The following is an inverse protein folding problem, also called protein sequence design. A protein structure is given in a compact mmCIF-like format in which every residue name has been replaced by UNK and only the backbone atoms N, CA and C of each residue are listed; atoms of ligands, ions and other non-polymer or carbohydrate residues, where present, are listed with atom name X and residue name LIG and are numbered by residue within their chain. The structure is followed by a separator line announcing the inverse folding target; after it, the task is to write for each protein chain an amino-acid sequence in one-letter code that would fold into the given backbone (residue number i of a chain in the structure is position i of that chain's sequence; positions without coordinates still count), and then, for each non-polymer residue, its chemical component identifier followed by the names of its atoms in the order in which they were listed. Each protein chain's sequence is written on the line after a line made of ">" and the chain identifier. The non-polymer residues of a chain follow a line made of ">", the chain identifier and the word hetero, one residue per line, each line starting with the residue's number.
data_IF_003211354458
#
_entry.id   IF_003211354458
#
_cell.length_a   1.000
_cell.length_b   1.000
_cell.length_c   1.000
_cell.angle_alpha   90.00
_cell.angle_beta   90.00
_cell.angle_gamma   90.00
#
_symmetry.space_group_name_H-M   'P 1'
#
loop_
_entity.id
_entity.type
_entity.pdbx_description
1 polymer ?
#
# COMPACT_ATOMS: atom_id res chain seq x y z
N UNK A 1 4.77 -5.40 7.15
CA UNK A 1 3.74 -4.47 6.77
C UNK A 1 2.72 -6.26 6.47
N UNK A 2 1.40 -6.18 6.40
CA UNK A 2 0.61 -7.50 5.83
C UNK A 2 -0.40 -6.91 4.46
N UNK A 3 -0.15 -8.20 3.62
CA UNK A 3 -1.29 -7.73 2.29
C UNK A 3 -2.11 -8.55 2.39
N UNK A 4 -3.11 -7.94 2.03
CA UNK A 4 -4.90 -9.29 1.78
C UNK A 4 -5.26 -9.45 0.11
N UNK A 5 -5.80 -10.28 -0.03
CA UNK A 5 -5.69 -10.92 -1.32
C UNK A 5 -5.94 -10.16 -1.97
N UNK A 6 -7.30 -9.10 -2.13
CA UNK A 6 -8.24 -8.15 -2.47
C UNK A 6 -7.67 -6.88 -2.53
N UNK A 7 -6.17 -6.78 -2.42
CA UNK A 7 -5.38 -5.63 -2.91
C UNK A 7 -4.83 -5.14 -1.55
N UNK A 8 -5.61 -5.46 -0.69
CA UNK A 8 -5.23 -4.39 0.90
C UNK A 8 -4.02 -4.17 0.77
N UNK A 9 -3.51 -3.30 2.00
CA UNK A 9 -2.10 -3.23 2.56
C UNK A 9 -2.52 -2.31 3.73
N UNK A 10 -1.68 -3.16 5.08
CA UNK A 10 -1.49 -2.09 6.13
C UNK A 10 -0.04 -2.55 6.25
N UNK A 11 0.80 -0.87 6.71
CA UNK A 11 2.21 -0.74 7.28
C UNK A 11 2.50 0.09 8.47
N UNK A 12 3.43 -0.09 9.17
CA UNK A 12 2.92 0.78 10.21
C UNK A 12 4.84 0.97 10.79
N UNK A 13 5.26 2.16 10.49
CA UNK A 13 6.43 2.49 11.05
C UNK A 13 6.77 3.55 12.03
N UNK A 14 7.53 2.89 13.14
CA UNK A 14 7.12 3.55 14.66
C UNK A 14 8.41 5.03 14.61
N UNK A 15 8.95 4.77 13.78
CA UNK A 15 10.56 5.61 13.66
C UNK A 15 9.71 6.90 13.07
N UNK A 16 9.25 6.77 12.05
CA UNK A 16 8.30 7.56 11.94
C UNK A 16 7.01 8.01 12.29
N UNK A 17 6.55 7.21 13.29
CA UNK A 17 5.02 7.70 13.56
C UNK A 17 4.16 7.77 12.68
N UNK A 18 4.01 6.94 11.87
CA UNK A 18 3.48 6.78 10.97
C UNK A 18 2.76 5.05 10.40
N UNK A 19 1.38 4.97 10.45
CA UNK A 19 1.06 4.11 9.44
C UNK A 19 -0.06 4.62 8.30
N UNK A 20 0.38 3.25 7.15
CA UNK A 20 -0.25 3.09 5.94
C UNK A 20 -1.18 2.02 6.14
N UNK A 21 -2.38 2.55 5.67
CA UNK A 21 -3.25 1.86 5.32
C UNK A 21 -4.20 1.84 3.98
N UNK A 22 -3.94 1.00 2.93
CA UNK A 22 -4.32 1.09 1.65
C UNK A 22 -5.59 -0.18 1.75
N UNK A 23 -6.56 0.36 1.29
CA UNK A 23 -8.05 -0.50 0.85
C UNK A 23 -8.40 -0.08 -0.62
N UNK A 24 -8.09 -1.69 -1.43
CA UNK A 24 -8.55 -1.70 -2.65
C UNK A 24 -9.40 -3.32 -2.85
N UNK A 25 -10.20 -3.02 -4.39
CA UNK A 25 -10.40 -4.31 -4.53
C UNK A 25 -10.19 -4.80 -5.73
N UNK A 26 -8.71 -5.26 -5.87
CA UNK A 26 -8.31 -5.71 -7.34
C UNK A 26 -8.88 -7.17 -7.37
N UNK A 27 -9.99 -7.53 -7.43
CA UNK A 27 -10.85 -9.09 -7.40
C UNK A 27 -12.18 -8.89 -8.31
N UNK A 28 -12.70 -7.49 -8.23
CA UNK A 28 -13.35 -7.18 -9.37
C UNK A 28 -12.98 -6.21 -10.33
N UNK A 29 -14.30 -6.14 -11.37
CA UNK A 29 -15.03 -7.68 -11.46
C UNK A 29 -14.43 -9.06 -12.02
N UNK A 30 -13.09 -8.84 -12.20
CA UNK A 30 -12.28 -10.02 -12.17
C UNK A 30 -10.86 -10.64 -11.49
N UNK A 31 -10.35 -11.42 -11.25
CA UNK A 31 -9.20 -11.98 -10.34
C UNK A 31 -7.79 -11.31 -10.84
N UNK A 32 -7.80 -10.88 -12.50
CA UNK A 32 -6.89 -10.93 -13.93
C UNK A 32 -6.06 -9.80 -13.52
N UNK A 33 -6.36 -8.11 -13.08
CA UNK A 33 -5.83 -6.81 -12.84
C UNK A 33 -4.75 -7.59 -11.75
N UNK A 34 -3.70 -7.27 -12.22
CA UNK A 34 -2.58 -7.89 -11.30
C UNK A 34 -1.83 -6.32 -10.75
N UNK A 35 -2.04 -5.37 -11.30
CA UNK A 35 -1.45 -3.92 -11.44
C UNK A 35 -1.13 -2.82 -9.89
N UNK A 36 -1.68 -3.95 -8.75
CA UNK A 36 -2.27 -3.73 -7.50
C UNK A 36 -0.46 -4.62 -7.06
N UNK A 37 0.44 -5.35 -7.68
CA UNK A 37 1.76 -5.58 -7.18
C UNK A 37 2.83 -4.54 -7.53
N UNK A 38 2.83 -3.54 -8.21
CA UNK A 38 3.60 -2.80 -8.25
C UNK A 38 3.20 -1.44 -7.96
N UNK A 39 1.77 -1.05 -7.59
CA UNK A 39 1.04 0.04 -7.16
C UNK A 39 1.16 0.03 -5.55
N UNK A 40 1.58 -1.18 -5.10
CA UNK A 40 1.44 -0.97 -3.57
C UNK A 40 2.98 -0.61 -2.70
N UNK A 41 3.86 -1.12 -3.38
CA UNK A 41 5.24 -0.47 -3.28
C UNK A 41 5.33 0.90 -3.56
N UNK A 42 4.99 1.28 -5.00
CA UNK A 42 5.26 3.04 -5.57
C UNK A 42 4.19 3.72 -4.64
N UNK A 43 3.10 3.23 -4.02
CA UNK A 43 2.24 3.82 -2.94
C UNK A 43 2.97 4.35 -1.80
N UNK A 44 3.76 3.44 -1.09
CA UNK A 44 4.17 3.59 -0.07
C UNK A 44 5.62 4.31 -0.20
N UNK A 45 6.06 3.64 -1.01
CA UNK A 45 7.33 4.85 -1.08
C UNK A 45 7.25 6.46 -1.37
N UNK A 46 6.47 6.30 -1.85
CA UNK A 46 6.08 7.85 -2.50
C UNK A 46 5.27 8.54 -1.18
N UNK A 47 4.59 8.16 -0.17
CA UNK A 47 4.36 8.92 1.21
C UNK A 47 5.48 8.66 2.43
N UNK A 48 6.42 7.75 2.48
CA UNK A 48 7.49 7.68 3.24
C UNK A 48 8.65 8.66 2.69
N UNK A 49 8.75 8.95 1.32
CA UNK A 49 9.34 10.33 0.74
C UNK A 49 9.11 10.96 1.13
N UNK A 50 7.20 11.30 1.32
CA UNK A 50 6.89 13.08 1.65
C UNK A 50 6.91 13.09 2.97
N UNK A 51 7.32 12.51 3.82
CA UNK A 51 7.25 12.26 5.13
C UNK A 51 8.75 12.32 5.73
N UNK A 52 9.56 12.15 5.06
CA UNK A 52 11.36 12.05 5.14
C UNK A 52 12.07 13.51 4.66
N UNK A 53 10.50 14.20 3.41
CA UNK A 53 11.41 15.32 3.38
C UNK A 53 11.07 16.83 4.19
N UNK A 54 10.02 16.57 5.13
CA UNK A 54 9.50 17.47 5.94
C UNK A 54 9.73 17.51 7.45
#
# INVERSE_FOLDING_TARGET
>A
GHTGFTGTSCWADKDRNLIIVLLTNRVYPTRENTKIINFRPSLHDAIVKIIDEK
#
